data_IF_424075856882
#
_entry.id   IF_424075856882
#
_cell.length_a   1.000
_cell.length_b   1.000
_cell.length_c   1.000
_cell.angle_alpha   90.00
_cell.angle_beta   90.00
_cell.angle_gamma   90.00
#
_symmetry.space_group_name_H-M   'P 1'
#
loop_
_entity.id
_entity.type
_entity.pdbx_description
1 polymer ?
#
# COMPACT_ATOMS: atom_id res chain seq x y z
N UNK A 1 -9.75 -11.77 17.12
CA UNK A 1 -9.51 -10.71 17.28
C UNK A 1 -9.57 -10.40 18.57
N UNK A 2 -10.71 -10.08 19.00
CA UNK A 2 -11.53 -9.63 20.70
C UNK A 2 -9.78 -10.50 22.00
N UNK A 3 -9.90 -11.48 21.61
CA UNK A 3 -8.82 -12.39 22.45
C UNK A 3 -7.91 -11.76 22.52
N UNK A 4 -7.00 -10.87 21.28
CA UNK A 4 -5.73 -10.46 21.10
C UNK A 4 -5.84 -8.84 21.89
N UNK A 5 -6.99 -8.53 21.81
CA UNK A 5 -6.76 -7.00 22.63
C UNK A 5 -7.03 -7.36 24.32
N UNK A 6 -7.78 -8.35 24.43
CA UNK A 6 -7.64 -8.92 25.67
C UNK A 6 -6.10 -8.85 26.53
N UNK A 7 -5.75 -9.75 25.84
CA UNK A 7 -4.29 -10.10 25.57
C UNK A 7 -3.11 -8.54 25.89
N UNK A 8 -3.37 -7.42 25.05
CA UNK A 8 -3.17 -6.06 24.78
C UNK A 8 -1.86 -5.98 24.54
N UNK A 9 -2.72 -6.81 22.71
CA UNK A 9 -1.65 -7.14 21.73
C UNK A 9 -2.07 -5.92 20.41
N UNK A 10 -1.03 -5.70 19.79
CA UNK A 10 -1.39 -5.39 18.44
C UNK A 10 -2.28 -6.48 17.74
N UNK A 11 -3.10 -5.71 16.66
CA UNK A 11 -3.66 -6.20 16.03
C UNK A 11 -2.85 -6.65 14.79
N UNK A 12 -1.94 -6.67 14.31
CA UNK A 12 -0.83 -6.37 12.90
C UNK A 12 0.27 -7.67 13.82
N UNK A 13 0.86 -7.05 14.80
CA UNK A 13 2.14 -8.08 15.28
C UNK A 13 1.42 -8.83 16.75
N UNK A 14 2.66 -9.36 17.50
CA UNK A 14 2.80 -10.07 18.27
C UNK A 14 3.08 -9.27 19.39
N UNK A 15 3.47 -7.61 19.15
CA UNK A 15 3.70 -6.99 20.35
C UNK A 15 3.12 -6.10 21.18
N UNK A 16 3.06 -5.64 22.62
CA UNK A 16 2.04 -4.95 23.32
C UNK A 16 1.26 -3.81 22.71
N UNK A 17 0.26 -3.49 22.64
CA UNK A 17 0.19 -1.96 21.75
C UNK A 17 -0.45 -1.20 22.36
N UNK A 18 0.18 0.44 22.45
CA UNK A 18 0.05 1.23 22.58
C UNK A 18 -0.14 2.50 21.73
N UNK A 19 -0.53 3.44 22.22
CA UNK A 19 -1.29 4.84 21.46
C UNK A 19 0.42 4.88 21.07
N UNK A 20 0.00 5.01 19.10
CA UNK A 20 1.20 5.16 18.31
C UNK A 20 2.14 3.69 18.12
N UNK A 21 1.35 2.58 18.31
CA UNK A 21 2.46 1.93 17.90
C UNK A 21 2.90 1.93 16.58
N UNK A 22 3.99 1.43 15.68
CA UNK A 22 4.16 0.85 14.94
C UNK A 22 4.74 -0.37 14.57
N UNK A 23 4.09 -1.54 14.18
CA UNK A 23 4.64 -2.68 13.89
C UNK A 23 5.95 -2.81 13.13
N UNK A 24 7.01 -3.64 13.98
CA UNK A 24 8.63 -3.32 13.25
C UNK A 24 8.47 -3.84 11.47
N UNK A 25 7.29 -4.56 11.60
CA UNK A 25 7.06 -4.86 9.97
C UNK A 25 5.69 -4.53 9.34
N UNK A 26 5.84 -4.01 8.62
CA UNK A 26 4.70 -3.25 8.00
C UNK A 26 3.84 -4.21 7.31
N UNK A 27 2.56 -4.05 7.57
CA UNK A 27 1.44 -4.63 7.03
C UNK A 27 0.64 -4.07 6.39
N UNK A 28 0.43 -3.84 5.05
CA UNK A 28 -0.94 -3.40 4.41
C UNK A 28 -1.79 -4.27 3.85
N UNK A 29 -3.05 -3.76 4.17
CA UNK A 29 -4.28 -4.21 3.58
C UNK A 29 -4.61 -3.75 1.95
N UNK A 30 -4.52 -4.67 2.02
CA UNK A 30 -5.66 -4.70 0.23
C UNK A 30 -6.69 -5.00 0.04
N UNK A 31 -7.32 -3.92 -0.09
CA UNK A 31 -9.06 -4.13 -0.87
C UNK A 31 -8.65 -4.47 -2.38
N UNK A 32 -9.44 -5.26 -2.94
CA UNK A 32 -9.51 -5.88 -4.08
C UNK A 32 -11.16 -5.60 -4.57
N UNK A 33 -11.35 -4.87 -4.97
CA UNK A 33 -13.03 -4.53 -5.97
C UNK A 33 -12.98 -5.58 -6.99
N UNK A 34 -14.20 -6.34 -6.91
CA UNK A 34 -14.62 -6.95 -8.40
C UNK A 34 -15.01 -6.47 -9.45
N UNK A 35 -15.19 -5.37 -9.60
CA UNK A 35 -15.43 -4.24 -10.55
C UNK A 35 -14.44 -4.50 -11.28
N UNK A 36 -14.91 -4.87 -12.36
CA UNK A 36 -14.06 -4.76 -14.20
C UNK A 36 -13.74 -3.24 -14.18
N UNK A 37 -12.55 -2.88 -13.91
CA UNK A 37 -11.90 -1.87 -14.29
C UNK A 37 -11.44 -1.59 -15.33
N UNK A 38 -12.71 -1.13 -17.06
CA UNK A 38 -12.17 -1.14 -17.46
C UNK A 38 -11.43 0.54 -17.74
N UNK A 39 -9.93 -0.38 -17.88
CA UNK A 39 -9.10 0.43 -18.26
C UNK A 39 -8.96 1.13 -19.48
N UNK A 40 -8.68 2.32 -19.78
CA UNK A 40 -9.22 2.97 -21.06
C UNK A 40 -7.37 3.36 -21.10
N UNK A 41 -7.44 2.81 -21.72
CA UNK A 41 -5.91 2.89 -22.74
C UNK A 41 -5.59 4.04 -23.61
N UNK A 42 -5.19 5.48 -22.70
CA UNK A 42 -5.27 6.37 -23.19
C UNK A 42 -3.90 5.92 -24.20
N UNK A 43 -4.03 5.75 -25.44
CA UNK A 43 -2.58 6.08 -26.05
C UNK A 43 -1.64 7.44 -26.34
N UNK A 44 -0.52 7.54 -25.30
CA UNK A 44 0.47 8.06 -25.00
C UNK A 44 1.53 7.92 -25.97
N UNK A 45 1.49 8.05 -27.24
CA UNK A 45 2.64 8.02 -28.06
C UNK A 45 4.04 8.25 -27.44
N UNK A 46 5.24 7.59 -27.46
CA UNK A 46 6.22 7.68 -27.03
C UNK A 46 7.43 8.13 -27.77
N UNK A 47 7.95 9.77 -27.89
CA UNK A 47 8.92 9.74 -28.23
C UNK A 47 9.92 9.71 -27.36
N UNK A 48 11.14 9.26 -27.90
CA UNK A 48 12.40 8.24 -27.56
C UNK A 48 13.38 8.88 -26.14
N UNK A 49 13.39 8.32 -25.37
CA UNK A 49 14.08 8.73 -24.10
C UNK A 49 14.02 6.99 -23.25
N UNK A 50 14.96 6.70 -23.43
CA UNK A 50 16.21 5.22 -22.46
C UNK A 50 14.81 4.70 -21.22
N UNK A 51 13.64 4.71 -21.51
CA UNK A 51 12.77 3.55 -20.87
C UNK A 51 13.25 1.99 -21.12
N UNK A 52 13.58 1.09 -20.16
CA UNK A 52 13.32 -0.23 -20.86
C UNK A 52 12.12 -0.35 -20.47
N UNK A 53 11.17 -0.73 -21.55
CA UNK A 53 9.63 -1.58 -21.82
C UNK A 53 10.03 -3.00 -21.65
N UNK A 54 9.78 -3.01 -20.31
CA UNK A 54 9.37 -4.57 -20.35
C UNK A 54 7.68 -5.24 -20.42
N UNK A 55 7.29 -5.10 -21.47
CA UNK A 55 5.94 -5.21 -21.69
C UNK A 55 4.98 -6.46 -21.03
N UNK A 56 4.55 -6.65 -20.17
CA UNK A 56 3.62 -7.69 -19.52
C UNK A 56 2.29 -7.00 -18.21
N UNK A 57 1.89 -6.29 -18.49
CA UNK A 57 0.76 -6.33 -17.70
C UNK A 57 0.54 -5.93 -16.33
N UNK A 58 0.28 -4.43 -15.38
CA UNK A 58 -0.47 -4.24 -14.57
C UNK A 58 0.19 -3.18 -13.67
N UNK A 59 0.00 -1.84 -14.24
CA UNK A 59 -0.45 -0.94 -12.58
C UNK A 59 -1.24 -1.95 -11.82
N UNK A 60 -0.68 -2.81 -10.88
CA UNK A 60 -1.59 -3.59 -10.15
C UNK A 60 -0.91 -2.77 -8.78
N UNK A 61 -2.10 -2.12 -7.97
CA UNK A 61 -1.63 -1.39 -7.08
C UNK A 61 -0.35 -0.86 -6.33
N UNK A 62 -0.45 0.33 -6.78
CA UNK A 62 1.22 1.14 -6.57
C UNK A 62 0.92 2.12 -5.15
N UNK A 63 1.76 0.93 -4.05
CA UNK A 63 1.84 2.28 -2.73
C UNK A 63 2.70 3.36 -2.58
N UNK A 64 2.81 4.45 -2.57
CA UNK A 64 3.93 4.95 -2.73
C UNK A 64 5.37 4.97 -1.35
N UNK A 65 6.66 5.55 -1.83
CA UNK A 65 7.67 4.85 -1.06
C UNK A 65 7.39 5.96 0.36
N UNK A 66 6.56 6.42 0.51
CA UNK A 66 6.72 7.42 1.73
C UNK A 66 5.60 6.19 2.17
N UNK A 67 4.21 5.85 1.72
CA UNK A 67 3.56 4.70 2.67
C UNK A 67 4.32 3.17 3.05
N UNK A 68 5.24 2.97 2.01
CA UNK A 68 6.40 1.99 2.12
C UNK A 68 7.13 1.87 3.76
N UNK A 69 7.69 2.84 3.38
CA UNK A 69 8.68 3.66 4.65
C UNK A 69 8.26 3.96 5.99
N UNK A 70 6.88 4.22 5.62
CA UNK A 70 5.61 5.08 6.42
C UNK A 70 6.54 6.58 7.27
N UNK A 71 7.51 7.32 6.30
CA UNK A 71 7.60 8.48 6.24
C UNK A 71 6.73 9.43 6.12
N UNK A 72 6.34 10.36 7.01
CA UNK A 72 5.26 11.41 6.86
C UNK A 72 5.27 12.26 5.71
N UNK A 73 4.42 12.22 4.64
CA UNK A 73 4.46 12.91 3.57
C UNK A 73 2.80 13.38 3.60
N UNK A 74 2.93 15.01 2.68
CA UNK A 74 1.40 15.49 2.94
C UNK A 74 0.89 15.15 1.35
N UNK A 75 0.85 14.19 0.81
CA UNK A 75 0.28 13.67 -0.04
C UNK A 75 -0.64 12.12 0.57
N UNK A 76 0.27 11.59 2.15
CA UNK A 76 -0.24 10.59 2.74
C UNK A 76 -1.46 11.16 3.64
N UNK A 77 -2.70 10.46 3.11
CA UNK A 77 -3.73 10.77 4.28
C UNK A 77 -3.39 10.89 5.51
N UNK A 78 -4.05 11.77 6.27
CA UNK A 78 -3.24 11.45 7.81
C UNK A 78 -4.73 11.21 8.49
N UNK A 79 -5.12 10.06 9.51
CA UNK A 79 -5.56 10.43 10.41
C UNK A 79 -5.50 11.33 11.84
#
# INVERSE_FOLDING_TARGET
>A
MQERRALGLCYNCDEKFMPGHKCATSRFLLLLCDDEIELVVSNVETLDSDFPLDSGMGSHFHLSTFALTRQPSTQTFKF
#
